data_IF_765784416302
#
_entry.id   IF_765784416302
#
_cell.length_a   1.000
_cell.length_b   1.000
_cell.length_c   1.000
_cell.angle_alpha   90.00
_cell.angle_beta   90.00
_cell.angle_gamma   90.00
#
_symmetry.space_group_name_H-M   'P 1'
#
loop_
_entity.id
_entity.type
_entity.pdbx_description
1 polymer ?
#
# COMPACT_ATOMS: atom_id res chain seq x y z
N UNK A 1 -17.48 7.94 -65.56
CA UNK A 1 -17.85 7.44 -64.49
C UNK A 1 -16.60 8.23 -63.33
N UNK A 2 -16.45 9.57 -63.36
CA UNK A 2 -15.39 10.06 -62.56
C UNK A 2 -15.22 10.33 -60.85
N UNK A 3 -13.60 10.05 -60.83
CA UNK A 3 -13.86 9.63 -59.68
C UNK A 3 -13.50 11.14 -58.59
N UNK A 4 -14.25 10.73 -57.62
CA UNK A 4 -14.25 12.25 -56.89
C UNK A 4 -13.08 11.95 -55.75
N UNK A 5 -12.25 12.97 -55.49
CA UNK A 5 -10.75 12.77 -54.83
C UNK A 5 -11.70 13.67 -53.54
N UNK A 6 -11.32 13.35 -52.33
CA UNK A 6 -11.81 14.04 -51.18
C UNK A 6 -10.65 14.09 -50.58
N UNK A 7 -10.11 15.65 -50.13
CA UNK A 7 -8.76 15.60 -49.20
C UNK A 7 -8.80 15.17 -48.15
N UNK A 8 -7.91 14.77 -47.45
CA UNK A 8 -7.52 14.68 -46.00
C UNK A 8 -7.75 15.85 -45.13
N UNK A 9 -8.70 16.11 -44.59
CA UNK A 9 -8.56 16.63 -43.11
C UNK A 9 -7.40 16.12 -41.83
N UNK A 10 -6.13 16.47 -41.97
CA UNK A 10 -5.51 16.55 -40.95
C UNK A 10 -5.32 17.66 -39.88
N UNK A 11 -6.11 17.36 -38.95
CA UNK A 11 -6.38 18.51 -37.56
C UNK A 11 -5.38 17.62 -36.47
N UNK A 12 -4.11 18.38 -36.48
CA UNK A 12 -3.50 17.75 -35.01
C UNK A 12 -4.22 17.80 -34.02
N UNK A 13 -4.88 17.26 -32.82
CA UNK A 13 -5.08 17.17 -32.22
C UNK A 13 -3.93 16.77 -30.80
N UNK A 14 -3.34 17.80 -30.78
CA UNK A 14 -2.26 17.49 -29.43
C UNK A 14 -2.63 18.04 -28.20
N UNK A 15 -3.13 16.61 -27.73
CA UNK A 15 -3.70 16.55 -26.63
C UNK A 15 -2.35 17.51 -25.52
N UNK A 16 -2.56 18.82 -25.30
CA UNK A 16 -1.76 18.97 -24.02
C UNK A 16 -2.20 18.58 -23.13
N UNK A 17 -1.73 17.49 -22.29
CA UNK A 17 -1.89 17.01 -21.39
C UNK A 17 -1.14 17.32 -20.49
N UNK A 18 -1.90 18.28 -19.03
CA UNK A 18 -1.01 18.61 -18.12
C UNK A 18 0.19 17.95 -17.86
N UNK A 19 1.50 18.63 -17.39
CA UNK A 19 2.00 17.50 -16.98
C UNK A 19 1.70 17.49 -15.28
N UNK A 20 1.93 15.99 -14.86
CA UNK A 20 1.39 15.47 -13.96
C UNK A 20 1.97 16.35 -12.53
N UNK A 21 1.19 17.22 -12.06
CA UNK A 21 1.56 17.29 -10.71
C UNK A 21 2.55 16.53 -10.02
N UNK A 22 3.48 17.39 -8.90
CA UNK A 22 5.00 16.25 -8.89
C UNK A 22 4.32 15.46 -7.91
N UNK A 23 4.92 14.39 -8.20
CA UNK A 23 4.66 12.85 -7.63
C UNK A 23 5.17 12.83 -6.61
N UNK A 24 4.19 13.17 -5.51
CA UNK A 24 4.49 13.05 -4.38
C UNK A 24 5.37 11.73 -3.96
N UNK A 25 6.35 11.62 -3.50
CA UNK A 25 7.07 10.00 -3.25
C UNK A 25 6.99 9.84 -1.86
N UNK A 26 6.33 8.34 -1.50
CA UNK A 26 6.77 8.31 -0.05
C UNK A 26 8.27 8.20 0.64
N UNK A 27 9.24 8.34 2.00
CA UNK A 27 9.39 7.72 1.89
C UNK A 27 9.80 6.56 3.07
N UNK A 28 10.19 5.21 2.53
CA UNK A 28 10.35 4.35 3.30
C UNK A 28 11.15 4.05 4.35
N UNK A 29 11.83 4.45 4.41
CA UNK A 29 13.63 4.58 5.04
C UNK A 29 13.21 4.02 6.42
N UNK A 30 12.40 4.96 7.24
CA UNK A 30 12.19 5.08 8.28
C UNK A 30 11.16 3.98 9.26
N UNK A 31 10.78 3.25 7.88
CA UNK A 31 9.71 2.11 8.31
C UNK A 31 10.70 1.17 8.80
N UNK A 32 10.73 0.60 10.30
CA UNK A 32 11.58 -0.31 10.29
C UNK A 32 10.79 -1.42 10.90
N UNK A 33 10.71 -2.59 10.88
CA UNK A 33 9.91 -3.49 11.62
C UNK A 33 10.51 -4.48 12.45
N UNK A 34 12.26 -4.74 12.45
CA UNK A 34 12.99 -5.69 12.80
C UNK A 34 14.10 -5.13 14.31
N UNK A 35 15.20 -5.33 14.37
CA UNK A 35 16.09 -4.94 15.22
C UNK A 35 16.26 -3.39 15.45
N UNK A 36 15.78 -2.97 14.35
CA UNK A 36 16.09 -1.27 14.48
C UNK A 36 14.75 -0.33 14.25
N UNK A 37 13.74 -1.47 15.41
CA UNK A 37 12.42 -0.30 14.86
C UNK A 37 12.70 0.76 16.12
N UNK A 38 12.22 2.20 15.37
CA UNK A 38 12.18 3.35 15.55
C UNK A 38 10.86 3.59 16.76
N UNK A 39 11.37 4.26 17.61
CA UNK A 39 10.22 4.42 18.83
C UNK A 39 9.40 4.88 18.10
N UNK A 40 9.18 6.31 17.29
CA UNK A 40 8.09 6.62 16.76
C UNK A 40 7.65 5.72 15.46
N UNK A 41 7.84 4.77 15.20
CA UNK A 41 7.30 3.74 14.05
C UNK A 41 5.29 4.08 13.92
N UNK A 42 4.55 3.70 15.14
CA UNK A 42 3.70 3.50 15.25
C UNK A 42 3.32 5.42 15.80
N UNK A 43 3.72 6.29 15.64
CA UNK A 43 3.46 7.78 15.71
C UNK A 43 3.94 8.50 14.43
N UNK A 44 4.72 9.61 14.51
CA UNK A 44 5.26 10.42 13.52
C UNK A 44 4.94 9.88 12.31
N UNK A 45 6.06 8.67 12.06
CA UNK A 45 6.41 8.17 11.37
C UNK A 45 5.18 7.52 10.33
N UNK A 46 4.43 7.08 11.43
CA UNK A 46 2.85 6.75 10.32
C UNK A 46 2.08 7.98 10.57
N UNK A 47 2.26 8.67 10.68
CA UNK A 47 1.31 9.79 10.44
C UNK A 47 2.04 10.32 9.55
N UNK A 48 3.03 10.72 8.95
CA UNK A 48 4.12 11.22 7.88
C UNK A 48 3.72 10.60 6.69
N UNK A 49 3.01 8.97 6.94
CA UNK A 49 3.00 7.83 6.07
C UNK A 49 1.51 8.31 5.36
N UNK A 50 0.35 8.51 6.48
CA UNK A 50 -0.29 8.45 6.30
C UNK A 50 -0.97 9.93 5.44
N UNK A 51 -0.20 11.02 5.77
CA UNK A 51 -0.70 12.44 5.25
C UNK A 51 -0.36 12.87 3.56
N UNK A 52 1.19 11.70 3.07
CA UNK A 52 1.18 11.38 2.02
C UNK A 52 0.56 10.22 0.97
N UNK A 53 0.39 9.66 1.83
CA UNK A 53 -1.15 8.94 1.13
C UNK A 53 -2.38 9.64 1.23
N UNK A 54 -2.76 10.29 1.91
CA UNK A 54 -3.77 10.91 1.96
C UNK A 54 -3.75 12.50 0.51
N UNK A 55 -2.71 12.72 0.73
CA UNK A 55 -2.29 14.08 -0.83
C UNK A 55 -2.49 13.49 -1.63
N UNK A 56 -2.06 12.33 -2.06
CA UNK A 56 -1.43 11.82 -2.85
C UNK A 56 -3.04 10.97 -3.60
N UNK A 57 -3.52 10.82 -2.57
CA UNK A 57 -5.06 10.25 -3.37
C UNK A 57 -6.05 10.69 -3.72
N UNK A 58 -6.04 11.94 -3.73
CA UNK A 58 -6.75 13.04 -4.25
C UNK A 58 -8.05 12.80 -4.34
N UNK A 59 -8.98 11.82 -3.17
CA UNK A 59 -10.64 11.46 -3.93
C UNK A 59 -10.54 10.53 -4.48
N UNK A 60 -9.88 9.99 -5.12
CA UNK A 60 -9.69 9.12 -5.87
C UNK A 60 -9.20 7.82 -6.21
N UNK A 61 -7.84 7.73 -5.44
CA UNK A 61 -7.34 6.44 -4.89
C UNK A 61 -7.49 6.15 -3.37
N UNK A 62 -7.11 5.18 -3.12
CA UNK A 62 -6.76 5.34 -1.54
C UNK A 62 -8.04 5.17 -0.74
N UNK A 63 -9.51 5.03 -1.23
CA UNK A 63 -10.59 5.50 -0.44
C UNK A 63 -10.21 4.10 0.68
N UNK A 64 -10.67 4.57 1.81
CA UNK A 64 -10.57 3.85 3.37
C UNK A 64 -11.26 2.61 3.19
N UNK A 65 -11.76 1.85 2.76
CA UNK A 65 -12.32 0.79 2.05
C UNK A 65 -12.11 -0.41 1.69
N UNK A 66 -10.82 0.26 0.39
CA UNK A 66 -10.21 -0.10 -0.09
C UNK A 66 -8.17 -0.13 0.48
N UNK A 67 -8.40 0.40 1.73
CA UNK A 67 -6.97 0.42 2.17
C UNK A 67 -7.29 -0.53 3.63
N UNK A 68 -8.32 -0.80 3.95
CA UNK A 68 -8.81 -1.52 5.10
C UNK A 68 -8.61 -2.72 4.42
N UNK A 69 -9.05 -3.13 3.82
CA UNK A 69 -8.78 -4.36 3.19
C UNK A 69 -7.40 -5.24 3.06
N UNK A 70 -6.58 -4.69 3.45
CA UNK A 70 -5.03 -4.91 2.66
C UNK A 70 -4.90 -5.29 4.63
N UNK A 71 -5.17 -3.96 5.51
CA UNK A 71 -5.48 -4.41 7.02
C UNK A 71 -5.72 -5.72 7.58
N UNK A 72 -7.10 -5.87 6.93
CA UNK A 72 -8.24 -6.74 7.72
C UNK A 72 -7.62 -8.39 6.83
N UNK A 73 -6.34 -8.22 6.11
CA UNK A 73 -6.15 -9.16 5.61
C UNK A 73 -4.69 -9.42 6.60
N UNK A 74 -3.77 -8.30 6.65
CA UNK A 74 -2.97 -8.56 7.85
C UNK A 74 -3.38 -8.92 9.31
N UNK A 75 -4.35 -8.39 9.55
CA UNK A 75 -5.05 -9.40 10.99
C UNK A 75 -5.17 -10.70 10.90
N UNK A 76 -6.09 -10.92 9.84
CA UNK A 76 -6.27 -12.48 9.45
C UNK A 76 -4.89 -13.27 9.76
N UNK A 77 -4.10 -12.98 8.76
CA UNK A 77 -2.61 -13.89 8.96
C UNK A 77 -2.03 -13.64 10.53
N UNK A 78 -2.12 -12.81 11.76
CA UNK A 78 -1.81 -12.76 12.41
C UNK A 78 -2.33 -13.45 13.48
N UNK A 79 -3.99 -13.45 13.51
CA UNK A 79 -4.80 -13.95 13.98
C UNK A 79 -4.91 -15.71 13.50
N UNK A 80 -4.83 -16.38 12.67
CA UNK A 80 -4.33 -17.77 12.39
C UNK A 80 -2.51 -17.80 12.96
N UNK A 81 -1.90 -17.05 13.48
CA UNK A 81 -0.74 -17.48 14.38
C UNK A 81 -0.84 -17.04 15.76
N UNK A 82 -1.70 -16.33 15.96
CA UNK A 82 -1.84 -15.84 17.49
C UNK A 82 -2.81 -17.39 18.40
N UNK A 83 -3.62 -18.26 17.58
CA UNK A 83 -3.80 -19.41 18.10
C UNK A 83 -3.25 -20.02 18.20
N UNK A 84 -1.99 -20.62 17.74
CA UNK A 84 -1.00 -21.15 18.04
C UNK A 84 -0.41 -21.51 20.06
N UNK A 85 -0.24 -21.78 20.16
CA UNK A 85 0.11 -21.98 22.06
C UNK A 85 1.39 -21.29 22.45
N UNK A 86 2.42 -22.38 21.34
CA UNK A 86 4.01 -21.86 21.86
C UNK A 86 4.64 -20.71 21.01
N UNK A 87 5.84 -20.30 21.10
CA UNK A 87 6.42 -19.51 20.55
C UNK A 87 6.86 -20.52 19.29
N UNK A 88 7.35 -21.68 18.84
CA UNK A 88 7.42 -22.89 18.37
C UNK A 88 6.83 -22.92 17.27
N UNK A 89 5.53 -23.30 17.68
CA UNK A 89 4.21 -23.80 16.88
C UNK A 89 3.96 -22.63 15.73
N UNK A 90 3.94 -21.25 17.09
CA UNK A 90 3.86 -19.86 15.91
C UNK A 90 4.80 -19.55 14.48
N UNK A 91 6.28 -20.23 15.21
CA UNK A 91 6.82 -20.09 13.58
C UNK A 91 7.00 -20.89 13.10
N UNK A 92 6.78 -22.05 13.50
CA UNK A 92 6.93 -22.88 12.29
C UNK A 92 5.27 -22.90 11.18
N UNK A 93 4.18 -22.57 11.85
CA UNK A 93 3.12 -21.69 11.20
C UNK A 93 3.40 -20.59 10.35
N UNK A 94 4.38 -19.91 10.79
CA UNK A 94 4.50 -18.64 9.93
C UNK A 94 5.73 -19.11 8.93
N UNK A 95 6.51 -19.93 8.96
CA UNK A 95 6.86 -20.54 7.63
C UNK A 95 6.18 -21.19 6.58
N UNK A 96 4.71 -21.78 7.41
CA UNK A 96 4.17 -22.30 5.94
C UNK A 96 2.84 -21.38 5.50
N UNK A 97 2.98 -20.28 6.09
CA UNK A 97 2.00 -18.90 5.77
C UNK A 97 2.70 -17.72 5.23
N UNK A 98 4.25 -18.12 5.32
CA UNK A 98 5.37 -16.81 4.87
C UNK A 98 4.80 -16.78 3.09
N UNK A 99 4.97 -17.84 2.07
CA UNK A 99 4.57 -17.67 0.83
C UNK A 99 3.12 -16.36 0.31
N UNK A 100 2.22 -16.98 1.75
CA UNK A 100 1.01 -16.01 1.08
C UNK A 100 0.43 -15.02 1.47
N UNK A 101 1.44 -14.86 2.64
CA UNK A 101 1.98 -13.22 3.36
C UNK A 101 2.78 -12.58 2.10
N UNK A 102 3.23 -13.48 1.47
CA UNK A 102 4.57 -12.29 0.31
C UNK A 102 3.05 -12.01 -0.56
N UNK A 103 2.65 -12.64 -0.91
CA UNK A 103 1.62 -12.56 -2.15
C UNK A 103 0.65 -11.54 -2.19
N UNK A 104 0.54 -11.12 -0.77
CA UNK A 104 0.34 -9.13 -0.63
C UNK A 104 0.71 -8.27 -1.20
N UNK A 105 1.86 -8.27 -1.70
CA UNK A 105 2.81 -7.84 -2.88
C UNK A 105 1.83 -8.00 -4.31
N UNK A 106 1.76 -9.10 -5.02
CA UNK A 106 0.55 -8.94 -5.90
C UNK A 106 -0.27 -8.69 -5.37
N UNK A 107 -1.08 -8.39 -4.20
CA UNK A 107 -2.55 -8.01 -4.71
C UNK A 107 -2.45 -6.23 -4.65
N UNK A 108 -1.40 -6.07 -3.84
CA UNK A 108 -1.37 -3.96 -4.10
C UNK A 108 -0.78 -3.70 -5.02
N UNK A 109 -0.02 -4.79 -5.90
CA UNK A 109 0.40 -4.01 -7.45
C UNK A 109 -0.88 -4.03 -8.16
N UNK A 110 -1.62 -5.39 -8.37
CA UNK A 110 -3.04 -5.48 -8.73
C UNK A 110 -3.83 -3.99 -8.33
N UNK A 111 -4.35 -3.93 -7.27
CA UNK A 111 -4.99 -2.80 -7.02
C UNK A 111 -4.76 -1.53 -7.57
N UNK A 112 -3.52 -1.20 -7.28
CA UNK A 112 -2.67 -0.26 -7.83
C UNK A 112 -3.22 -0.19 -9.45
N UNK A 113 -2.57 -1.29 -10.52
CA UNK A 113 -2.87 -1.47 -11.75
C UNK A 113 -4.66 -1.37 -12.19
N UNK A 114 -5.52 -1.01 -10.68
CA UNK A 114 -6.94 -1.27 -11.03
C UNK A 114 -7.28 0.06 -10.72
N UNK A 115 -6.47 1.08 -10.33
CA UNK A 115 -6.90 2.27 -9.59
C UNK A 115 -7.79 2.63 -8.73
N UNK A 116 -7.17 1.37 -7.69
CA UNK A 116 -7.96 1.30 -6.26
C UNK A 116 -7.02 2.08 -5.15
N UNK A 117 -5.15 1.59 -5.37
CA UNK A 117 -4.41 2.29 -4.38
C UNK A 117 -3.62 2.88 -5.30
N UNK A 118 -2.97 4.18 -5.00
CA UNK A 118 -1.58 4.89 -5.74
C UNK A 118 -0.28 4.00 -5.36
N UNK A 119 0.54 4.60 -6.22
CA UNK A 119 1.79 4.74 -6.32
C UNK A 119 2.58 4.40 -4.70
N UNK A 120 2.10 5.28 -4.05
CA UNK A 120 2.57 5.61 -2.56
C UNK A 120 2.48 4.60 -1.47
N UNK A 121 1.30 4.70 -1.45
CA UNK A 121 0.48 2.81 -0.63
C UNK A 121 1.01 1.72 -1.08
N UNK A 122 1.26 1.37 -2.50
CA UNK A 122 1.55 0.21 -2.99
C UNK A 122 3.36 0.20 -2.47
N UNK A 123 3.91 1.36 -2.36
CA UNK A 123 5.54 1.04 -1.94
C UNK A 123 5.65 0.81 -1.10
N UNK A 124 4.86 1.69 0.16
CA UNK A 124 4.90 1.35 1.64
C UNK A 124 4.28 0.27 2.17
N UNK A 125 3.51 -0.33 1.35
CA UNK A 125 2.78 -1.89 1.88
C UNK A 125 3.65 -2.62 1.12
N UNK A 126 4.11 -2.63 0.04
CA UNK A 126 5.32 -3.66 -0.25
C UNK A 126 6.59 -3.51 0.71
N UNK A 127 6.98 -2.72 0.74
CA UNK A 127 8.32 -2.39 1.64
C UNK A 127 7.50 -3.12 3.54
N UNK A 128 6.72 -3.11 3.87
CA UNK A 128 6.49 -3.45 5.03
C UNK A 128 6.27 -4.94 4.60
N UNK A 129 5.37 -5.15 3.97
CA UNK A 129 5.54 -7.20 3.54
C UNK A 129 6.59 -7.40 3.14
N UNK A 130 7.80 -7.25 2.65
CA UNK A 130 9.02 -7.75 2.61
C UNK A 130 9.78 -7.80 3.83
N UNK A 131 9.42 -6.89 4.88
CA UNK A 131 10.46 -6.89 6.27
C UNK A 131 9.48 -7.50 6.96
N UNK A 132 8.87 -8.50 6.72
CA UNK A 132 7.96 -9.17 7.92
C UNK A 132 8.55 -10.99 7.56
N UNK A 133 9.12 -11.43 8.56
CA UNK A 133 10.17 -12.48 8.65
C UNK A 133 10.15 -13.49 9.73
N UNK A 134 9.30 -12.83 10.35
CA UNK A 134 8.71 -13.85 11.97
C UNK A 134 7.07 -12.94 11.83
N UNK A 135 6.79 -13.95 13.57
CA UNK A 135 5.24 -13.56 13.96
C UNK A 135 5.27 -11.99 14.37
N UNK A 136 6.82 -11.58 14.77
CA UNK A 136 6.47 -10.45 15.84
C UNK A 136 6.97 -9.47 15.05
N UNK A 137 7.34 -9.51 13.61
CA UNK A 137 7.20 -8.51 12.47
C UNK A 137 6.17 -8.33 11.73
N UNK A 138 5.48 -9.72 11.91
CA UNK A 138 3.57 -9.64 11.40
C UNK A 138 3.17 -8.32 12.10
N UNK A 139 3.18 -9.22 13.55
CA UNK A 139 2.41 -8.21 14.75
C UNK A 139 2.75 -6.45 14.40
N UNK A 140 4.28 -6.16 13.95
CA UNK A 140 4.53 -4.63 14.05
C UNK A 140 3.94 -4.22 12.48
N UNK A 141 4.48 -4.58 11.63
CA UNK A 141 3.11 -4.41 10.20
C UNK A 141 1.66 -4.36 10.52
N UNK A 142 1.43 -5.26 11.41
CA UNK A 142 -0.21 -5.22 11.37
C UNK A 142 -0.26 -3.85 12.19
N UNK A 143 0.28 -3.56 12.93
CA UNK A 143 0.19 -2.36 14.21
C UNK A 143 0.35 -1.04 13.25
N UNK A 144 1.58 -1.33 12.73
CA UNK A 144 1.97 0.57 11.79
C UNK A 144 0.61 0.28 10.94
N UNK A 145 -0.20 -0.56 9.61
CA UNK A 145 -1.25 -0.34 8.80
C UNK A 145 -2.41 0.12 9.91
N UNK A 146 -2.30 -0.15 11.29
CA UNK A 146 -3.83 0.21 12.19
C UNK A 146 -3.40 1.49 12.89
N UNK A 147 -1.78 2.14 12.81
CA UNK A 147 -1.91 3.34 12.96
C UNK A 147 -2.05 4.45 11.73
N UNK A 148 -1.41 3.99 10.61
CA UNK A 148 -1.65 4.49 9.89
C UNK A 148 -3.13 4.97 8.98
N UNK A 149 -3.95 3.51 9.32
CA UNK A 149 -5.10 4.09 8.80
C UNK A 149 -6.05 4.93 10.06
N UNK A 150 -5.13 5.04 11.02
CA UNK A 150 -5.96 5.82 11.91
C UNK A 150 -5.88 7.31 11.71
N UNK A 151 -4.38 7.63 11.39
CA UNK A 151 -4.17 9.20 10.96
C UNK A 151 -4.89 9.75 9.51
N UNK A 152 -4.70 8.77 8.78
CA UNK A 152 -5.56 9.24 7.93
C UNK A 152 -7.19 9.24 7.67
N UNK A 153 -7.75 8.41 8.66
CA UNK A 153 -9.34 9.34 9.14
C UNK A 153 -9.09 10.14 9.72
N UNK A 154 -8.23 10.48 10.22
CA UNK A 154 -7.91 12.35 10.65
C UNK A 154 -8.05 12.75 9.81
N UNK A 155 -7.44 12.74 8.39
CA UNK A 155 -7.41 13.53 7.63
C UNK A 155 -8.28 13.76 6.66
N UNK A 156 -9.46 12.91 6.75
CA UNK A 156 -10.95 12.75 6.24
C UNK A 156 -11.39 14.05 6.83
N UNK A 157 -11.31 15.26 6.36
CA UNK A 157 -12.31 16.20 6.85
C UNK A 157 -12.93 17.14 5.93
#
# INVERSE_FOLDING_TARGET
MTYDRRPPSGGPRGSDRPAPAPAVSIDTAPVKLGADMPELLFADIAQDAARTIAAAGAGKTNKSSQLRKFYDELVMWHDKLAFEKTADARAAKYRELAPFIKMMNAKAAYAKGRGHVDQNFEQLFSHLIRQIACPATLKNAKLFMEAVLGFLKAEEK
#
